data_IF_247439166776
#
_entry.id   IF_247439166776
#
_cell.length_a   1.000
_cell.length_b   1.000
_cell.length_c   1.000
_cell.angle_alpha   90.00
_cell.angle_beta   90.00
_cell.angle_gamma   90.00
#
_symmetry.space_group_name_H-M   'P 1'
#
loop_
_entity.id
_entity.type
_entity.pdbx_description
1 polymer ?
#
# COMPACT_ATOMS: atom_id res chain seq x y z
N UNK A 1 4.48 -21.43 3.65
CA UNK A 1 5.48 -22.35 5.09
C UNK A 1 7.10 -22.46 5.49
N UNK A 2 7.81 -22.61 3.82
CA UNK A 2 8.88 -22.27 3.70
C UNK A 2 10.02 -21.22 4.61
N UNK A 3 9.12 -19.92 4.33
CA UNK A 3 9.53 -18.95 5.19
C UNK A 3 9.24 -18.41 6.69
N UNK A 4 8.11 -19.16 6.56
CA UNK A 4 7.24 -19.55 8.45
C UNK A 4 8.61 -20.09 8.87
N UNK A 5 8.63 -21.30 8.81
CA UNK A 5 9.99 -21.87 9.24
C UNK A 5 10.88 -21.43 9.18
N UNK A 6 11.91 -21.09 8.13
CA UNK A 6 13.09 -20.26 8.66
C UNK A 6 12.92 -19.15 9.32
N UNK A 7 12.02 -18.23 9.63
CA UNK A 7 11.71 -16.99 10.62
C UNK A 7 11.63 -17.96 11.93
N UNK A 8 10.82 -18.53 11.89
CA UNK A 8 10.63 -19.25 13.67
C UNK A 8 12.14 -20.20 14.17
N UNK A 9 12.96 -20.48 12.92
CA UNK A 9 14.27 -21.34 13.66
C UNK A 9 14.94 -19.72 13.64
N UNK A 10 15.02 -18.76 13.07
CA UNK A 10 15.55 -17.88 13.08
C UNK A 10 15.71 -16.79 14.42
N UNK A 11 13.99 -17.07 14.79
CA UNK A 11 14.29 -15.89 16.20
C UNK A 11 13.48 -16.90 17.28
N UNK A 12 13.24 -18.17 17.22
CA UNK A 12 13.21 -19.21 18.28
C UNK A 12 13.77 -19.04 19.52
N UNK A 13 14.67 -18.86 18.90
CA UNK A 13 15.93 -18.48 20.55
C UNK A 13 16.32 -16.97 20.75
N UNK A 14 15.70 -16.19 20.51
CA UNK A 14 15.56 -14.94 20.92
C UNK A 14 14.55 -14.18 21.43
N UNK A 15 15.56 -13.32 22.59
CA UNK A 15 14.39 -12.42 23.25
C UNK A 15 13.54 -11.01 22.53
N UNK A 16 12.82 -11.38 21.93
CA UNK A 16 12.34 -10.34 20.79
C UNK A 16 11.25 -9.25 21.47
N UNK A 17 11.37 -8.27 22.02
CA UNK A 17 10.35 -7.36 22.36
C UNK A 17 9.78 -6.76 21.61
N UNK A 18 10.14 -6.64 20.32
CA UNK A 18 9.16 -5.90 19.27
C UNK A 18 9.82 -6.06 17.72
N UNK A 19 9.13 -6.29 17.06
CA UNK A 19 9.50 -7.00 15.57
C UNK A 19 8.88 -5.46 14.98
N UNK A 20 9.71 -5.49 13.68
CA UNK A 20 9.13 -4.41 12.43
C UNK A 20 9.34 -4.94 11.42
N UNK A 21 8.48 -5.01 10.61
CA UNK A 21 8.26 -4.94 9.31
C UNK A 21 8.44 -3.96 8.21
N UNK A 22 9.64 -3.95 7.46
CA UNK A 22 9.88 -2.55 6.52
C UNK A 22 9.65 -3.60 5.25
N UNK A 23 9.13 -2.82 3.96
CA UNK A 23 8.76 -3.58 3.12
C UNK A 23 8.86 -5.57 2.63
N UNK A 24 8.63 -6.07 3.90
CA UNK A 24 8.00 -7.61 3.85
C UNK A 24 7.26 -7.88 3.00
N UNK A 25 7.26 -8.61 2.17
CA UNK A 25 6.61 -9.53 1.06
C UNK A 25 5.80 -10.81 1.62
N UNK A 26 5.98 -11.00 2.53
CA UNK A 26 5.08 -12.23 3.29
C UNK A 26 3.82 -12.11 4.24
N UNK A 27 3.13 -12.89 4.10
CA UNK A 27 2.45 -13.23 5.06
C UNK A 27 2.76 -13.58 6.81
N UNK A 28 2.91 -12.52 7.36
CA UNK A 28 3.49 -13.76 9.21
C UNK A 28 1.95 -14.45 9.47
N UNK A 29 2.03 -15.57 10.08
CA UNK A 29 1.04 -16.05 10.18
C UNK A 29 1.25 -17.33 12.15
N UNK A 30 0.76 -17.75 12.27
CA UNK A 30 0.18 -18.42 13.55
C UNK A 30 1.52 -17.84 14.74
N UNK A 31 2.34 -19.36 15.04
CA UNK A 31 3.52 -18.57 16.12
C UNK A 31 4.30 -17.84 15.65
N UNK A 32 4.69 -17.04 14.29
CA UNK A 32 5.56 -16.11 14.38
C UNK A 32 4.81 -14.37 14.40
N UNK A 33 3.53 -14.63 14.73
CA UNK A 33 3.38 -13.36 15.15
C UNK A 33 3.20 -13.40 16.46
N UNK A 34 3.02 -14.32 17.38
CA UNK A 34 3.21 -14.20 18.39
C UNK A 34 4.91 -14.37 19.02
N UNK A 35 5.69 -14.21 18.46
CA UNK A 35 7.28 -14.40 18.48
C UNK A 35 7.69 -12.85 19.30
N UNK A 36 7.53 -11.64 18.74
CA UNK A 36 7.48 -10.61 19.95
C UNK A 36 6.63 -10.34 21.17
N UNK A 37 7.33 -10.19 22.09
CA UNK A 37 6.65 -9.67 23.52
C UNK A 37 5.52 -8.50 23.20
N UNK A 38 6.05 -7.59 22.36
CA UNK A 38 5.31 -6.74 22.08
C UNK A 38 4.70 -6.54 20.18
N UNK A 39 4.22 -7.58 19.96
CA UNK A 39 4.14 -7.71 18.73
C UNK A 39 4.76 -7.22 17.60
N UNK A 40 4.00 -7.39 16.30
CA UNK A 40 4.73 -6.71 15.10
C UNK A 40 4.31 -5.03 14.80
N UNK A 41 5.18 -4.75 14.59
CA UNK A 41 4.96 -3.02 13.48
C UNK A 41 4.94 -3.25 12.12
N UNK A 42 4.33 -3.16 11.58
CA UNK A 42 4.48 -3.05 9.64
C UNK A 42 4.14 -1.41 9.14
N UNK A 43 5.04 -0.90 8.50
CA UNK A 43 5.14 0.42 7.67
C UNK A 43 4.44 -0.22 6.85
N UNK A 44 3.06 0.12 6.41
CA UNK A 44 2.04 0.13 4.96
C UNK A 44 2.12 1.50 4.37
N UNK A 45 2.03 1.50 3.10
CA UNK A 45 2.17 2.55 1.61
C UNK A 45 0.62 2.77 1.62
N UNK A 46 0.12 2.87 2.77
CA UNK A 46 -1.66 3.36 2.38
C UNK A 46 -2.09 3.99 3.49
N UNK A 47 -3.11 4.97 3.58
CA UNK A 47 -3.89 5.98 4.56
C UNK A 47 -4.64 4.46 5.00
N UNK A 48 -4.30 3.71 5.77
CA UNK A 48 -5.54 2.80 6.52
C UNK A 48 -6.30 3.61 7.14
N UNK A 49 -8.01 3.37 6.86
CA UNK A 49 -8.32 1.72 6.49
C UNK A 49 -8.59 1.17 4.59
N UNK A 50 -7.92 2.50 4.27
CA UNK A 50 -8.41 2.40 2.57
C UNK A 50 -6.95 1.67 1.96
N UNK A 51 -7.19 0.97 0.86
CA UNK A 51 -5.95 0.35 0.20
C UNK A 51 -5.75 -1.05 0.98
N UNK A 52 -5.93 -1.76 1.83
CA UNK A 52 -5.47 -2.43 2.40
C UNK A 52 -4.83 -3.99 1.42
N UNK A 53 -3.56 -4.40 1.61
CA UNK A 53 -3.01 -5.38 0.21
C UNK A 53 -2.45 -4.98 -0.42
N UNK A 54 -2.55 -5.04 -1.76
CA UNK A 54 -1.42 -4.84 -2.80
C UNK A 54 -1.68 -3.85 -3.45
N UNK A 55 -0.67 -3.25 -4.12
CA UNK A 55 -0.54 -1.95 -5.17
C UNK A 55 -1.38 -1.13 -4.85
N UNK A 56 -1.09 -0.04 -3.56
CA UNK A 56 -2.03 0.57 -2.55
C UNK A 56 -1.90 2.44 -3.27
N UNK A 57 -0.50 2.87 -3.76
CA UNK A 57 -0.50 3.67 -4.65
C UNK A 57 -0.77 3.70 -6.01
N UNK A 58 -1.42 2.55 -6.79
CA UNK A 58 -2.47 2.40 -7.88
C UNK A 58 -4.05 2.89 -7.17
N UNK A 59 -3.99 2.17 -6.35
CA UNK A 59 -6.00 2.20 -6.04
C UNK A 59 -6.15 3.13 -5.07
N UNK A 60 -5.21 4.16 -4.32
CA UNK A 60 -5.88 4.94 -4.02
C UNK A 60 -6.17 6.48 -5.05
N UNK A 61 -5.49 6.32 -6.64
CA UNK A 61 -5.67 7.02 -7.49
C UNK A 61 -6.93 6.71 -8.12
N UNK A 62 -6.92 5.32 -8.47
CA UNK A 62 -8.36 4.88 -8.85
C UNK A 62 -9.61 4.87 -8.07
N UNK A 63 -9.26 4.73 -7.00
CA UNK A 63 -10.62 5.18 -5.69
C UNK A 63 -10.80 6.49 -5.31
N UNK A 64 -9.94 7.44 -5.67
CA UNK A 64 -9.98 8.41 -5.41
C UNK A 64 -10.14 8.45 -3.55
N UNK A 65 -9.21 7.93 -3.15
CA UNK A 65 -9.44 7.84 -1.52
C UNK A 65 -8.06 8.65 -1.40
N UNK A 66 -7.91 8.63 0.00
CA UNK A 66 -6.38 9.28 0.67
C UNK A 66 -5.23 8.29 0.11
N UNK A 67 -4.45 8.90 -0.07
CA UNK A 67 -3.00 8.47 -0.56
C UNK A 67 -2.35 8.41 0.61
N UNK A 68 -1.29 7.67 1.02
CA UNK A 68 -0.74 8.31 2.65
C UNK A 68 0.18 6.91 2.95
N UNK A 69 0.92 6.67 4.39
CA UNK A 69 1.68 6.11 5.01
C UNK A 69 0.68 5.52 6.06
N UNK A 70 1.18 4.39 6.52
CA UNK A 70 0.51 4.27 8.07
C UNK A 70 1.45 2.86 8.97
N UNK A 71 2.22 3.17 9.98
CA UNK A 71 2.52 2.26 10.97
C UNK A 71 1.32 1.59 11.69
N UNK A 72 1.17 0.58 11.59
CA UNK A 72 0.25 -0.37 12.37
C UNK A 72 1.08 -1.26 13.17
N UNK A 73 0.31 -2.10 14.15
CA UNK A 73 0.22 -3.65 14.29
C UNK A 73 0.18 -4.36 13.63
N UNK A 74 0.30 -5.78 13.21
CA UNK A 74 0.31 -6.33 12.44
C UNK A 74 -0.90 -7.75 13.53
N UNK A 75 -1.50 -8.01 12.91
CA UNK A 75 -2.42 -8.87 13.08
C UNK A 75 -2.52 -10.68 12.01
N UNK A 76 -3.58 -11.14 12.35
CA UNK A 76 -4.13 -12.60 11.62
C UNK A 76 -4.53 -12.18 10.29
N UNK A 77 -5.03 -11.02 9.86
CA UNK A 77 -5.35 -10.68 8.94
C UNK A 77 -4.40 -9.77 7.95
N UNK A 78 -4.79 -9.24 6.52
CA UNK A 78 -4.04 -8.57 6.01
C UNK A 78 -4.70 -6.92 6.38
N UNK A 79 -3.20 -6.17 7.03
CA UNK A 79 -3.84 -4.84 6.99
C UNK A 79 -4.63 -4.35 7.95
N UNK A 80 -4.80 -4.96 8.90
CA UNK A 80 -5.73 -4.38 9.64
C UNK A 80 -5.85 -4.21 10.66
N UNK A 81 -4.62 -4.85 11.61
CA UNK A 81 -4.18 -4.29 13.04
C UNK A 81 -4.50 -3.32 13.23
N UNK A 82 -3.96 -2.78 14.97
CA UNK A 82 -4.30 -1.54 15.31
C UNK A 82 -3.74 -0.22 14.77
N UNK A 83 -3.92 0.72 14.13
CA UNK A 83 -3.18 2.07 13.35
C UNK A 83 -2.54 2.68 14.58
N UNK A 84 -1.16 3.11 14.43
CA UNK A 84 -0.38 3.90 15.41
C UNK A 84 -0.14 4.94 15.21
N UNK A 85 0.23 5.49 13.85
CA UNK A 85 0.37 6.94 13.39
C UNK A 85 0.43 6.62 11.82
N UNK A 86 0.01 7.64 11.07
CA UNK A 86 -0.56 7.54 9.85
C UNK A 86 0.26 9.16 9.38
N UNK A 87 0.62 9.18 8.03
CA UNK A 87 1.10 10.17 7.57
C UNK A 87 -0.15 10.15 5.72
N UNK A 88 -0.62 11.78 5.38
CA UNK A 88 -1.20 11.49 4.47
C UNK A 88 0.18 11.95 3.66
N UNK A 89 -0.20 11.28 2.22
CA UNK A 89 1.29 11.88 1.30
C UNK A 89 -0.26 12.49 0.33
N UNK A 90 -0.04 14.02 -0.01
CA UNK A 90 -0.56 15.11 -0.90
C UNK A 90 -0.28 14.53 -2.63
N UNK A 91 -1.36 14.20 -2.91
CA UNK A 91 -1.22 14.22 -4.46
C UNK A 91 -1.90 15.13 -5.55
N UNK A 92 -1.58 15.82 -6.70
CA UNK A 92 -2.13 16.07 -7.84
C UNK A 92 -2.64 15.55 -8.77
N UNK A 93 -3.48 15.84 -9.88
CA UNK A 93 -3.59 15.96 -10.94
C UNK A 93 -2.34 15.15 -11.82
N UNK A 94 -1.02 15.61 -11.60
CA UNK A 94 0.30 15.38 -11.97
C UNK A 94 1.09 13.86 -11.47
N UNK A 95 0.45 13.57 -11.05
CA UNK A 95 1.20 12.30 -9.91
C UNK A 95 0.48 10.93 -10.92
N UNK A 96 1.15 10.16 -10.93
CA UNK A 96 1.44 8.64 -11.72
C UNK A 96 1.53 8.06 -10.36
N UNK A 97 1.23 6.41 -10.41
CA UNK A 97 1.31 5.48 -9.54
C UNK A 97 2.74 4.99 -9.12
N UNK A 98 3.93 5.62 -10.02
CA UNK A 98 5.07 5.58 -10.06
C UNK A 98 5.74 6.58 -8.96
N UNK A 99 4.70 8.17 -8.99
CA UNK A 99 5.42 9.07 -8.26
C UNK A 99 4.70 8.82 -6.86
N UNK A 100 3.05 8.79 -6.68
CA UNK A 100 2.83 8.25 -5.08
C UNK A 100 3.23 6.98 -4.63
N UNK A 101 4.12 6.17 -4.88
CA UNK A 101 5.10 5.60 -4.46
C UNK A 101 6.29 5.70 -4.11
N UNK A 102 6.94 6.56 -4.67
CA UNK A 102 8.07 7.25 -4.44
C UNK A 102 7.92 8.04 -3.49
N UNK A 103 6.81 9.08 -3.25
CA UNK A 103 6.35 9.86 -2.12
C UNK A 103 6.34 9.01 -0.83
N UNK A 104 5.43 8.04 -1.07
CA UNK A 104 5.18 7.10 0.27
C UNK A 104 5.95 6.44 0.59
N UNK A 105 7.05 5.81 -0.14
CA UNK A 105 8.91 5.57 0.11
C UNK A 105 9.51 6.90 1.41
N UNK A 106 9.47 7.75 0.77
CA UNK A 106 9.84 9.33 1.59
C UNK A 106 9.14 9.34 2.86
N UNK A 107 7.95 9.56 2.93
CA UNK A 107 7.21 9.89 3.84
C UNK A 107 7.39 8.36 4.71
N UNK A 108 7.57 7.50 4.71
CA UNK A 108 7.23 6.17 5.53
C UNK A 108 8.96 6.49 6.39
N UNK A 109 10.09 6.65 5.31
CA UNK A 109 11.00 6.83 5.54
C UNK A 109 11.13 8.38 7.22
N UNK A 110 10.70 9.24 6.58
CA UNK A 110 10.68 10.46 7.54
C UNK A 110 9.64 10.21 8.59
N UNK A 111 8.29 9.31 8.68
CA UNK A 111 7.52 8.99 9.85
C UNK A 111 8.36 8.11 10.46
N UNK A 112 8.89 7.18 10.07
CA UNK A 112 10.37 5.82 10.94
C UNK A 112 11.01 6.83 11.82
N UNK A 113 12.02 8.25 11.13
CA UNK A 113 12.75 9.06 11.76
C UNK A 113 12.03 9.69 13.09
N UNK A 114 11.20 10.18 12.65
CA UNK A 114 10.40 11.46 13.62
C UNK A 114 9.58 10.73 14.47
N UNK A 115 9.50 9.43 14.75
CA UNK A 115 8.88 8.45 15.12
C UNK A 115 9.64 7.61 15.90
N UNK A 116 10.56 7.25 16.37
CA UNK A 116 12.22 6.02 16.39
C UNK A 116 12.15 6.20 17.80
N UNK A 117 12.12 7.38 18.69
CA UNK A 117 12.06 6.98 19.90
C UNK A 117 10.73 6.40 20.49
N UNK A 118 9.67 6.48 20.10
CA UNK A 118 8.11 6.64 20.78
C UNK A 118 8.36 5.15 20.34
N UNK A 119 8.53 4.53 19.30
CA UNK A 119 8.83 3.07 18.46
C UNK A 119 9.71 2.58 19.30
N UNK A 120 10.91 3.02 19.77
CA UNK A 120 11.93 1.95 20.72
C UNK A 120 11.40 2.02 22.16
N UNK A 121 10.34 2.66 22.79
CA UNK A 121 10.87 2.95 23.73
C UNK A 121 8.81 1.74 23.81
N UNK A 122 7.98 1.93 23.10
CA UNK A 122 6.83 1.46 23.07
C UNK A 122 5.88 2.42 23.59
N UNK A 123 6.14 3.58 23.36
CA UNK A 123 4.97 4.86 23.89
C UNK A 123 3.93 5.01 23.22
N UNK A 124 3.25 4.23 22.44
CA UNK A 124 2.93 4.38 21.07
C UNK A 124 1.75 4.07 21.76
N UNK A 125 0.30 5.12 21.37
CA UNK A 125 -1.18 4.83 21.53
C UNK A 125 -1.51 4.44 20.22
N UNK A 126 -2.62 3.47 20.24
CA UNK A 126 -2.85 3.06 18.94
C UNK A 126 -4.48 3.13 19.18
N UNK A 127 -5.12 3.17 17.98
CA UNK A 127 -6.41 3.12 17.27
C UNK A 127 -7.14 1.60 16.44
N UNK A 128 -8.47 1.48 16.87
CA UNK A 128 -8.63 -0.11 16.45
C UNK A 128 -9.28 0.25 14.55
N UNK A 129 -9.08 -0.13 13.95
CA UNK A 129 -9.62 0.27 12.54
C UNK A 129 -10.95 -0.48 13.34
N UNK A 130 -11.89 -0.31 11.89
CA UNK A 130 -13.64 -1.00 12.39
C UNK A 130 -13.50 -2.10 11.31
N UNK A 131 -13.82 -2.82 11.01
CA UNK A 131 -13.92 -3.67 10.40
C UNK A 131 -14.34 -3.63 8.94
N UNK A 132 -16.06 -3.00 9.01
CA UNK A 132 -16.74 -2.52 7.62
C UNK A 132 -16.20 -1.21 7.54
N UNK A 133 -14.82 -0.08 7.38
CA UNK A 133 -14.78 0.44 6.85
C UNK A 133 -13.21 0.54 6.00
N UNK A 134 -12.98 1.52 5.14
CA UNK A 134 -11.66 0.47 3.83
C UNK A 134 -12.59 0.09 2.84
N UNK A 135 -11.35 -0.14 2.29
CA UNK A 135 -11.42 -0.74 0.70
C UNK A 135 -9.65 -2.12 0.84
N UNK A 136 -10.08 -3.29 0.21
CA UNK A 136 -9.16 -3.98 0.43
C UNK A 136 -9.02 -4.95 -1.02
N UNK A 137 -7.57 -5.14 -1.75
CA UNK A 137 -7.35 -5.14 -2.50
C UNK A 137 -6.14 -6.62 -2.94
N UNK A 138 -6.34 -7.58 -3.98
CA UNK A 138 -5.85 -8.33 -3.97
C UNK A 138 -4.87 -8.15 -5.02
N UNK A 139 -3.57 -9.04 -5.07
CA UNK A 139 -2.26 -8.42 -6.47
C UNK A 139 -3.83 -8.62 -8.18
N UNK A 140 -4.03 -9.72 -7.94
CA UNK A 140 -4.71 -9.78 -9.48
C UNK A 140 -6.39 -8.95 -9.56
N UNK A 141 -6.45 -8.75 -9.16
CA UNK A 141 -7.51 -7.35 -9.74
C UNK A 141 -6.93 -5.86 -10.23
N UNK A 142 -5.57 -5.36 -9.90
CA UNK A 142 -5.01 -4.79 -10.68
C UNK A 142 -4.84 -4.98 -12.53
N UNK A 143 -4.96 -6.64 -12.89
CA UNK A 143 -4.67 -7.10 -13.49
C UNK A 143 -5.92 -6.67 -14.69
N UNK A 144 -7.35 -7.08 -13.81
CA UNK A 144 -8.76 -6.89 -14.86
C UNK A 144 -8.75 -5.36 -14.70
N UNK A 145 -8.07 -4.36 -13.71
CA UNK A 145 -8.29 -3.06 -13.87
C UNK A 145 -8.15 -2.14 -14.67
N UNK A 146 -6.50 -2.70 -15.19
CA UNK A 146 -5.76 -1.78 -15.90
C UNK A 146 -6.12 -2.14 -17.54
N UNK A 147 -7.33 -3.18 -18.00
CA UNK A 147 -7.94 -3.00 -19.26
C UNK A 147 -8.78 -2.48 -19.42
N UNK A 148 -9.09 -1.13 -20.22
CA UNK A 148 -9.30 -0.37 -20.78
C UNK A 148 -10.55 -1.10 -21.96
N UNK A 149 -11.53 -1.05 -21.32
CA UNK A 149 -12.64 -1.41 -22.69
C UNK A 149 -13.09 -0.42 -23.14
N UNK A 150 -13.26 -1.01 -24.21
CA UNK A 150 -14.04 0.68 -25.33
C UNK A 150 -14.99 0.84 -25.26
N UNK A 151 -15.83 -0.32 -25.08
CA UNK A 151 -17.42 -0.07 -25.32
C UNK A 151 -17.73 -0.02 -23.64
N UNK A 152 -17.10 0.26 -22.53
CA UNK A 152 -17.79 1.00 -20.72
C UNK A 152 -18.02 2.27 -21.19
N UNK A 153 -18.86 2.76 -21.03
CA UNK A 153 -18.85 4.31 -20.39
C UNK A 153 -17.94 4.48 -18.93
N UNK A 154 -17.18 5.04 -19.16
CA UNK A 154 -16.02 5.74 -18.21
C UNK A 154 -16.43 7.17 -17.69
N UNK A 155 -16.46 7.88 -16.78
CA UNK A 155 -16.15 9.77 -16.23
C UNK A 155 -14.93 9.92 -16.92
N UNK A 156 -14.81 10.93 -17.22
CA UNK A 156 -13.14 11.42 -17.55
C UNK A 156 -12.53 11.28 -16.27
N UNK A 157 -13.06 10.88 -15.24
CA UNK A 157 -11.97 11.24 -13.99
C UNK A 157 -11.87 9.50 -13.76
N UNK A 158 -12.69 8.81 -13.98
CA UNK A 158 -12.49 7.73 -13.82
C UNK A 158 -11.19 7.11 -14.72
N UNK A 159 -11.45 7.37 -16.22
CA UNK A 159 -10.61 6.71 -17.65
C UNK A 159 -9.16 7.41 -17.15
N UNK A 160 -9.16 8.58 -16.67
CA UNK A 160 -7.68 9.47 -16.26
C UNK A 160 -7.02 8.85 -15.31
N UNK A 161 -7.61 8.60 -14.40
CA UNK A 161 -7.36 7.84 -12.73
C UNK A 161 -6.93 6.32 -13.10
N UNK A 162 -7.58 5.70 -14.30
CA UNK A 162 -7.04 4.03 -14.28
C UNK A 162 -5.20 4.19 -15.20
N UNK A 163 -5.63 5.51 -16.07
CA UNK A 163 -4.27 5.16 -16.83
C UNK A 163 -3.15 5.88 -16.03
N UNK A 164 -3.52 6.84 -15.65
CA UNK A 164 -2.02 7.49 -14.48
C UNK A 164 -1.81 6.74 -13.13
N UNK A 165 -2.41 6.27 -12.77
CA UNK A 165 -2.01 5.24 -11.81
C UNK A 165 -1.62 4.72 -12.02
N UNK A 166 -1.82 3.38 -13.31
CA UNK A 166 -0.65 2.54 -14.14
C UNK A 166 0.59 2.82 -14.80
N UNK A 167 1.01 4.38 -14.77
CA UNK A 167 1.72 4.68 -15.12
C UNK A 167 3.21 4.13 -13.76
N UNK A 168 4.28 3.44 -14.01
CA UNK A 168 4.74 2.73 -13.20
C UNK A 168 5.94 2.06 -14.04
N UNK A 169 6.71 2.97 -14.42
CA UNK A 169 7.92 2.58 -15.36
C UNK A 169 8.74 1.20 -14.92
N UNK A 170 9.43 0.00 -14.76
CA UNK A 170 9.46 -0.42 -16.29
C UNK A 170 8.34 -1.46 -16.39
N UNK A 171 7.20 -1.19 -15.51
CA UNK A 171 5.85 -1.70 -15.78
C UNK A 171 5.03 -1.77 -16.99
N UNK A 172 4.10 -2.59 -17.16
CA UNK A 172 3.22 -2.23 -18.71
C UNK A 172 2.29 -1.06 -17.97
N UNK A 173 2.16 -0.29 -18.63
CA UNK A 173 0.95 0.77 -18.50
C UNK A 173 -0.32 -0.21 -18.43
N UNK A 174 -1.80 0.97 -18.35
CA UNK A 174 -3.06 0.39 -18.94
C UNK A 174 -2.98 0.20 -20.46
N UNK A 175 -3.97 -0.35 -20.88
CA UNK A 175 -4.33 -0.90 -22.35
C UNK A 175 -5.61 -1.01 -22.36
N UNK A 176 -6.03 -1.03 -23.96
CA UNK A 176 -6.81 -1.82 -23.81
C UNK A 176 -6.65 -2.72 -25.27
N UNK A 177 -7.54 -3.18 -25.98
CA UNK A 177 -7.50 -4.29 -27.53
C UNK A 177 -8.82 -3.80 -28.54
N UNK A 178 -7.75 -4.02 -29.30
CA UNK A 178 -8.96 -3.70 -30.85
C UNK A 178 -8.70 -4.79 -31.68
N UNK A 179 -9.19 -5.12 -32.70
CA UNK A 179 -9.05 -5.60 -33.52
C UNK A 179 -7.91 -7.00 -33.17
N UNK A 180 -8.14 -7.40 -32.14
CA UNK A 180 -7.21 -8.40 -31.82
C UNK A 180 -5.20 -7.71 -31.21
N UNK A 181 -5.26 -6.98 -31.68
CA UNK A 181 -3.93 -5.88 -31.23
C UNK A 181 -4.51 -5.49 -29.78
N UNK A 182 -3.01 -5.20 -28.98
CA UNK A 182 -3.14 -4.49 -27.34
C UNK A 182 -2.57 -3.08 -27.97
N UNK A 183 -3.10 -1.84 -27.46
CA UNK A 183 -2.67 -0.52 -27.57
C UNK A 183 -2.15 0.00 -26.21
N UNK A 184 -1.15 0.26 -25.67
CA UNK A 184 -0.58 0.98 -24.63
C UNK A 184 -0.82 2.10 -24.24
N UNK A 185 -1.72 2.66 -23.57
CA UNK A 185 -2.77 3.94 -23.15
C UNK A 185 -1.44 4.82 -22.16
N UNK A 186 -0.97 5.76 -22.27
CA UNK A 186 -0.37 6.95 -21.08
C UNK A 186 -0.90 8.26 -21.30
N UNK A 187 -0.99 8.76 -20.41
CA UNK A 187 -1.37 10.21 -20.18
C UNK A 187 -0.62 11.70 -19.44
N UNK A 188 -0.08 12.42 -19.96
CA UNK A 188 0.21 13.67 -19.46
C UNK A 188 -0.28 14.42 -19.17
N UNK A 189 -0.61 14.99 -18.20
CA UNK A 189 -1.71 15.57 -17.43
C UNK A 189 -0.26 16.77 -16.61
N UNK A 190 -0.58 18.23 -17.07
CA UNK A 190 -0.12 19.72 -16.18
C UNK A 190 -1.08 20.72 -15.91
N UNK A 191 -0.58 21.51 -14.95
CA UNK A 191 -1.84 22.01 -14.74
C UNK A 191 -1.50 23.66 -15.41
N UNK A 192 -2.63 24.19 -16.03
CA UNK A 192 -2.45 25.10 -16.77
C UNK A 192 -2.43 26.18 -15.67
N UNK A 193 -1.23 27.29 -15.62
CA UNK A 193 -1.26 28.07 -15.13
C UNK A 193 -1.17 29.60 -16.38
N UNK A 194 -2.34 30.46 -15.80
CA UNK A 194 -2.55 31.66 -16.16
C UNK A 194 -1.93 32.45 -16.12
#
# INVERSE_FOLDING_TARGET
EFVENNILDLLSNKKIELGILAWWPYILKGKAISIPKKGWLNFHPSYLPYNKGKDPNFWCLVENTKCGVTLHYIDENIDTGDIIIQEEVDTTWEDTGKSVYEKSLEAIIELFKNNFQLIKTNSLSNIKQKSNEGTFHHRKEIFEEIIIKLDKKYSGRELLNIIRAKMFSPYSNAYFVDNGKKYSVEVKIREIKE
#
